data_IF_073118680991
#
_entry.id   IF_073118680991
#
_cell.length_a   1.000
_cell.length_b   1.000
_cell.length_c   1.000
_cell.angle_alpha   90.00
_cell.angle_beta   90.00
_cell.angle_gamma   90.00
#
_symmetry.space_group_name_H-M   'P 1'
#
loop_
_entity.id
_entity.type
_entity.pdbx_description
1 polymer ?
#
# COMPACT_ATOMS: atom_id res chain seq x y z
N UNK A 1 -28.91 60.52 22.96
CA UNK A 1 -30.25 60.13 23.43
C UNK A 1 -30.62 58.97 23.27
N UNK A 2 -30.52 58.06 24.12
CA UNK A 2 -31.74 57.57 25.23
C UNK A 2 -33.27 57.85 25.02
N UNK A 3 -33.77 56.32 24.89
CA UNK A 3 -34.99 56.21 25.14
C UNK A 3 -34.71 54.56 25.81
N UNK A 4 -34.78 54.20 26.64
CA UNK A 4 -35.02 53.13 27.18
C UNK A 4 -36.31 52.54 27.14
N UNK A 5 -36.96 51.30 27.10
CA UNK A 5 -38.42 50.66 27.70
C UNK A 5 -38.15 49.09 28.34
N UNK A 6 -38.04 49.29 29.37
CA UNK A 6 -38.15 47.78 30.26
C UNK A 6 -39.30 46.50 30.10
N UNK A 7 -39.23 46.13 31.26
CA UNK A 7 -40.09 45.22 31.79
C UNK A 7 -40.98 44.02 31.07
N UNK A 8 -41.24 42.62 31.55
CA UNK A 8 -40.80 41.83 32.82
C UNK A 8 -40.68 41.07 33.05
N UNK A 9 -40.45 40.05 33.59
CA UNK A 9 -40.01 38.43 33.90
C UNK A 9 -41.67 37.64 33.90
N UNK A 10 -41.65 36.89 33.70
CA UNK A 10 -42.62 35.59 34.24
C UNK A 10 -41.68 34.50 34.04
N UNK A 11 -42.04 33.26 35.64
CA UNK A 11 -40.77 32.39 36.26
C UNK A 11 -41.17 31.25 35.71
N UNK A 12 -40.63 30.10 35.27
CA UNK A 12 -40.98 28.69 36.07
C UNK A 12 -40.00 28.00 34.79
N UNK A 13 -39.14 26.51 35.32
CA UNK A 13 -39.35 26.03 36.76
C UNK A 13 -38.23 24.97 35.81
N UNK A 14 -37.91 24.41 37.32
CA UNK A 14 -36.54 23.29 37.55
C UNK A 14 -36.23 22.12 36.50
N UNK A 15 -34.91 22.00 36.55
CA UNK A 15 -34.45 20.83 36.17
C UNK A 15 -34.87 19.63 34.89
N UNK A 16 -33.78 19.82 34.11
CA UNK A 16 -32.94 18.09 33.95
C UNK A 16 -31.44 17.79 33.73
N UNK A 17 -30.75 17.66 34.29
CA UNK A 17 -29.50 17.09 34.27
C UNK A 17 -29.45 16.05 33.37
N UNK A 18 -29.38 16.25 31.88
CA UNK A 18 -29.06 15.04 31.28
C UNK A 18 -27.29 14.74 31.04
N UNK A 19 -26.72 13.67 32.31
CA UNK A 19 -25.56 13.34 32.07
C UNK A 19 -25.75 12.39 30.78
N UNK A 20 -24.83 12.75 29.57
CA UNK A 20 -24.96 11.96 28.57
C UNK A 20 -23.47 11.37 28.39
N UNK A 21 -23.22 9.82 29.44
CA UNK A 21 -22.30 9.32 29.38
C UNK A 21 -21.23 8.99 27.74
N UNK A 22 -20.74 10.16 28.04
CA UNK A 22 -19.63 9.77 26.97
C UNK A 22 -19.23 8.59 26.98
N UNK A 23 -19.91 7.91 26.22
CA UNK A 23 -19.07 6.13 25.54
C UNK A 23 -17.81 6.41 25.05
N UNK A 24 -16.81 6.54 25.73
CA UNK A 24 -15.41 6.10 25.15
C UNK A 24 -14.80 4.66 24.79
N UNK A 25 -15.80 4.56 23.47
CA UNK A 25 -15.17 3.32 22.75
C UNK A 25 -13.66 3.23 22.61
N UNK A 26 -12.76 2.57 23.22
CA UNK A 26 -11.61 2.52 23.26
C UNK A 26 -11.26 1.94 21.90
N UNK A 27 -11.12 2.79 20.75
CA UNK A 27 -10.48 2.16 19.38
C UNK A 27 -9.65 1.50 19.91
N UNK A 28 -9.67 0.39 19.76
CA UNK A 28 -8.30 -0.77 19.88
C UNK A 28 -7.27 -0.39 18.47
N UNK A 29 -6.66 0.13 18.82
CA UNK A 29 -5.80 0.88 17.31
C UNK A 29 -4.70 -0.39 17.32
N UNK A 30 -4.85 -1.68 16.37
CA UNK A 30 -4.28 -2.33 16.35
C UNK A 30 -2.39 -1.83 15.63
N UNK A 31 -1.96 -1.61 16.03
CA UNK A 31 -0.61 -1.35 15.68
C UNK A 31 -0.20 -2.19 14.60
N UNK A 32 -0.48 -2.33 13.13
CA UNK A 32 0.49 -3.30 12.69
C UNK A 32 2.02 -2.99 12.62
N UNK A 33 3.16 -3.63 13.17
CA UNK A 33 3.65 -3.35 13.62
C UNK A 33 4.17 -4.31 12.53
N UNK A 34 4.44 -3.19 11.18
CA UNK A 34 5.06 -3.84 9.68
C UNK A 34 6.37 -4.49 10.37
N UNK A 35 6.75 -5.69 10.28
CA UNK A 35 8.02 -5.93 10.23
C UNK A 35 9.35 -5.67 10.30
N UNK A 36 10.34 -4.31 10.87
CA UNK A 36 11.08 -3.81 10.33
C UNK A 36 12.40 -4.70 9.88
N UNK A 37 12.36 -6.01 9.14
CA UNK A 37 12.56 -6.44 8.24
C UNK A 37 12.40 -5.78 7.08
N UNK A 38 13.30 -4.70 6.62
CA UNK A 38 13.33 -4.19 4.94
C UNK A 38 13.92 -5.57 3.97
N UNK A 39 12.74 -5.60 3.25
CA UNK A 39 13.45 -5.85 2.00
C UNK A 39 14.48 -5.53 1.48
N UNK A 40 15.41 -6.80 1.20
CA UNK A 40 16.59 -7.07 0.50
C UNK A 40 16.45 -6.08 -0.69
N UNK A 41 17.99 -5.30 -1.48
CA UNK A 41 17.65 -4.54 -2.83
C UNK A 41 17.99 -5.66 -3.82
N UNK A 42 17.48 -5.41 -4.81
CA UNK A 42 17.57 -6.12 -5.94
C UNK A 42 19.09 -6.99 -6.11
N UNK A 43 19.94 -6.02 -6.15
CA UNK A 43 21.45 -6.10 -5.80
C UNK A 43 21.84 -7.20 -5.15
N UNK A 44 21.20 -7.08 -3.82
CA UNK A 44 21.65 -8.16 -2.62
C UNK A 44 20.69 -9.75 -2.63
N UNK A 45 19.94 -9.89 -3.51
CA UNK A 45 19.01 -10.71 -4.03
C UNK A 45 20.42 -12.03 -4.44
N UNK A 46 20.16 -13.46 -3.96
CA UNK A 46 20.30 -14.63 -4.99
C UNK A 46 19.60 -14.86 -5.93
N UNK A 47 20.76 -15.47 -6.86
CA UNK A 47 19.93 -15.84 -8.52
C UNK A 47 18.77 -16.38 -8.55
N UNK A 48 18.73 -17.20 -7.86
CA UNK A 48 17.32 -17.81 -7.22
C UNK A 48 16.51 -17.27 -6.95
N UNK A 49 16.47 -16.34 -6.03
CA UNK A 49 15.49 -16.01 -5.27
C UNK A 49 14.96 -14.42 -6.42
N UNK A 50 15.79 -14.17 -7.36
CA UNK A 50 15.47 -13.05 -8.56
C UNK A 50 14.78 -14.14 -9.82
N UNK A 51 15.01 -15.04 -9.69
CA UNK A 51 14.23 -15.95 -10.86
C UNK A 51 13.17 -16.46 -10.12
N UNK A 52 12.91 -16.54 -9.05
CA UNK A 52 11.66 -16.65 -8.50
C UNK A 52 10.78 -15.46 -8.49
N UNK A 53 11.49 -14.62 -8.15
CA UNK A 53 10.66 -13.29 -7.80
C UNK A 53 10.36 -12.94 -9.60
N UNK A 54 10.62 -12.77 -10.68
CA UNK A 54 10.42 -12.98 -12.35
C UNK A 54 9.71 -14.00 -12.43
N UNK A 55 9.37 -15.46 -12.25
CA UNK A 55 8.85 -15.98 -12.52
C UNK A 55 7.08 -15.88 -12.16
N UNK A 56 7.14 -15.38 -10.70
CA UNK A 56 5.71 -14.94 -9.73
C UNK A 56 5.48 -13.97 -10.72
N UNK A 57 5.98 -12.91 -10.60
CA UNK A 57 5.90 -11.54 -11.02
C UNK A 57 4.89 -11.72 -12.57
N UNK A 58 5.56 -12.36 -13.68
CA UNK A 58 5.05 -13.03 -14.67
C UNK A 58 3.51 -13.72 -14.76
N UNK A 59 3.39 -14.29 -13.73
CA UNK A 59 2.47 -15.31 -13.68
C UNK A 59 0.89 -14.28 -13.02
N UNK A 60 1.71 -12.94 -12.03
CA UNK A 60 0.73 -12.70 -11.55
C UNK A 60 0.25 -11.42 -12.79
N UNK A 61 1.40 -11.27 -13.20
CA UNK A 61 0.98 -9.40 -14.03
C UNK A 61 0.17 -10.47 -15.22
N UNK A 62 0.53 -11.78 -15.95
CA UNK A 62 -0.35 -12.69 -16.82
C UNK A 62 -1.56 -12.24 -16.51
N UNK A 63 -2.34 -13.03 -15.42
CA UNK A 63 -3.74 -13.18 -14.25
C UNK A 63 -4.66 -11.95 -14.47
N UNK A 64 -3.53 -10.69 -13.71
CA UNK A 64 -4.41 -9.68 -13.52
C UNK A 64 -4.68 -8.90 -15.18
N UNK A 65 -3.57 -9.17 -16.24
CA UNK A 65 -3.38 -8.29 -17.32
C UNK A 65 -3.39 -9.31 -18.58
N UNK A 66 -4.11 -10.55 -19.03
CA UNK A 66 -4.05 -11.56 -19.42
C UNK A 66 -3.92 -10.93 -21.30
N UNK A 67 -4.48 -9.77 -21.90
CA UNK A 67 -4.42 -9.15 -22.97
C UNK A 67 -3.38 -8.12 -22.91
N UNK A 68 -2.45 -7.88 -22.16
CA UNK A 68 -1.70 -6.92 -22.12
C UNK A 68 -0.60 -7.57 -23.17
N UNK A 69 -0.13 -6.52 -24.05
CA UNK A 69 0.97 -6.63 -25.00
C UNK A 69 2.19 -6.94 -24.35
N UNK A 70 2.68 -6.43 -22.74
CA UNK A 70 3.65 -6.67 -22.33
C UNK A 70 3.78 -7.73 -21.86
N UNK A 71 2.91 -9.24 -22.05
CA UNK A 71 3.29 -10.58 -21.74
C UNK A 71 4.20 -11.31 -22.31
N UNK A 72 3.77 -10.85 -24.41
CA UNK A 72 4.89 -11.29 -24.84
C UNK A 72 6.25 -10.63 -24.75
N UNK A 73 6.76 -9.69 -24.34
CA UNK A 73 7.63 -9.25 -23.99
C UNK A 73 8.32 -9.86 -22.78
N UNK A 74 7.51 -10.20 -21.57
CA UNK A 74 8.24 -10.64 -20.69
C UNK A 74 8.35 -12.07 -21.05
N UNK A 75 7.69 -13.07 -21.86
CA UNK A 75 7.85 -13.96 -22.01
C UNK A 75 9.60 -14.06 -22.84
N UNK A 76 9.87 -13.23 -23.74
CA UNK A 76 10.69 -13.21 -24.65
C UNK A 76 11.98 -12.97 -23.33
N UNK A 77 11.95 -12.02 -22.53
CA UNK A 77 13.12 -11.74 -21.63
C UNK A 77 13.13 -12.68 -20.66
N UNK A 78 12.39 -13.60 -20.12
CA UNK A 78 12.85 -14.75 -19.49
C UNK A 78 13.35 -16.21 -20.08
N UNK A 79 13.28 -16.07 -22.16
CA UNK A 79 13.63 -17.03 -22.52
C UNK A 79 14.67 -17.09 -21.81
N UNK A 80 15.37 -18.52 -21.53
CA UNK A 80 16.88 -19.35 -21.61
C UNK A 80 17.29 -18.45 -19.88
N UNK A 81 16.49 -17.66 -19.33
CA UNK A 81 16.51 -17.34 -18.13
C UNK A 81 17.49 -18.30 -17.13
N UNK A 82 16.72 -19.48 -16.94
CA UNK A 82 17.05 -20.68 -16.25
C UNK A 82 18.56 -21.38 -16.94
N UNK A 83 18.36 -22.30 -17.87
CA UNK A 83 19.63 -22.14 -18.58
C UNK A 83 20.73 -21.72 -18.55
N UNK A 84 21.11 -20.08 -18.87
CA UNK A 84 22.10 -19.11 -18.38
C UNK A 84 22.39 -18.90 -16.92
N UNK A 85 21.44 -19.31 -16.06
CA UNK A 85 21.51 -18.99 -14.61
C UNK A 85 21.70 -17.41 -14.61
N UNK A 86 20.28 -17.00 -15.41
CA UNK A 86 20.26 -15.39 -15.33
C UNK A 86 19.51 -14.72 -14.76
N UNK A 87 19.22 -13.32 -14.61
CA UNK A 87 18.35 -12.72 -14.49
C UNK A 87 18.09 -11.34 -14.70
N UNK A 88 16.72 -11.26 -15.44
CA UNK A 88 17.38 -9.71 -16.48
C UNK A 88 17.03 -8.86 -16.15
N UNK A 89 17.91 -7.57 -16.02
CA UNK A 89 18.42 -6.11 -14.85
C UNK A 89 16.84 -5.74 -15.05
N UNK A 90 15.63 -5.61 -16.04
CA UNK A 90 14.66 -4.72 -16.04
C UNK A 90 13.90 -5.10 -15.06
N UNK A 91 13.61 -6.30 -14.93
CA UNK A 91 12.68 -6.40 -13.49
C UNK A 91 13.59 -5.88 -12.56
N UNK A 92 14.85 -6.18 -11.90
CA UNK A 92 15.11 -5.50 -10.91
C UNK A 92 14.93 -3.92 -10.80
N UNK A 93 14.60 -3.43 -11.68
CA UNK A 93 13.92 -1.97 -11.53
C UNK A 93 12.46 -2.05 -11.02
N UNK A 94 11.60 -3.03 -11.71
CA UNK A 94 10.26 -3.63 -11.16
C UNK A 94 10.45 -3.66 -10.08
N UNK A 95 11.40 -4.79 -9.27
CA UNK A 95 11.59 -4.96 -8.17
C UNK A 95 11.83 -3.69 -7.15
N UNK A 96 12.65 -3.06 -7.49
CA UNK A 96 13.34 -2.13 -6.71
C UNK A 96 11.85 -0.67 -6.52
N UNK A 97 11.34 -0.73 -7.70
CA UNK A 97 9.83 0.35 -7.20
C UNK A 97 8.85 -0.74 -6.35
N UNK A 98 8.57 -1.70 -6.62
CA UNK A 98 7.66 -2.27 -5.85
C UNK A 98 8.09 -2.40 -4.44
N UNK A 99 9.35 -2.65 -4.34
CA UNK A 99 10.32 -2.09 -3.16
C UNK A 99 10.03 -1.36 -2.30
N UNK A 100 10.09 0.20 -3.27
CA UNK A 100 9.79 1.93 -2.74
C UNK A 100 8.62 1.72 -2.39
N UNK A 101 7.55 1.45 -3.04
CA UNK A 101 6.23 1.64 -2.58
C UNK A 101 6.05 1.30 -1.64
N UNK A 102 6.55 -0.22 -0.94
CA UNK A 102 5.94 -0.52 0.43
C UNK A 102 6.80 -0.05 1.59
N UNK A 103 8.09 0.51 0.77
CA UNK A 103 8.42 1.49 2.03
C UNK A 103 7.85 2.57 2.30
N UNK A 104 7.21 3.24 1.37
CA UNK A 104 6.59 4.76 0.99
C UNK A 104 7.95 5.39 0.47
N UNK A 105 8.76 5.49 -0.37
CA UNK A 105 10.14 5.74 -0.79
C UNK A 105 9.76 6.40 -2.76
N UNK A 106 9.01 5.59 -2.72
CA UNK A 106 8.64 5.63 -4.49
C UNK A 106 7.65 7.50 -4.45
N UNK A 107 8.58 7.98 -5.49
CA UNK A 107 8.39 9.59 -5.81
C UNK A 107 7.14 9.26 -7.40
N UNK A 108 7.18 8.74 -8.17
CA UNK A 108 6.54 8.51 -9.59
C UNK A 108 5.35 7.50 -9.71
N UNK A 109 5.27 6.16 -8.30
CA UNK A 109 3.99 5.19 -8.28
C UNK A 109 3.29 5.81 -7.13
N UNK A 110 1.95 5.15 -7.18
CA UNK A 110 1.29 5.19 -5.94
C UNK A 110 0.17 4.30 -5.37
N UNK A 111 1.05 4.19 -4.39
CA UNK A 111 0.14 2.59 -4.08
C UNK A 111 -1.70 2.75 -4.15
N UNK A 112 -2.09 1.41 -4.79
CA UNK A 112 -3.39 1.42 -5.53
C UNK A 112 -3.56 2.00 -6.82
N UNK A 113 -2.49 2.14 -7.28
CA UNK A 113 -2.53 3.20 -8.71
C UNK A 113 -1.72 2.83 -10.03
N UNK A 114 -2.33 2.53 -10.99
CA UNK A 114 -1.08 1.90 -11.96
C UNK A 114 -0.71 0.16 -12.00
N UNK A 115 0.04 -0.14 -12.41
CA UNK A 115 -0.15 -1.93 -12.60
C UNK A 115 0.94 -2.19 -11.34
N UNK A 116 2.06 -1.15 -11.03
CA UNK A 116 3.34 -1.52 -10.26
C UNK A 116 2.56 -0.99 -8.32
N UNK A 117 1.79 0.00 -8.60
CA UNK A 117 1.01 -0.14 -7.33
C UNK A 117 -0.14 -0.56 -6.92
N UNK A 118 -0.10 -1.82 -7.60
CA UNK A 118 -1.00 -2.91 -6.89
C UNK A 118 -0.53 -3.81 -5.75
N UNK A 119 -1.34 -3.88 -4.66
CA UNK A 119 -0.82 -3.97 -3.66
C UNK A 119 -0.37 -5.86 -3.57
N UNK A 120 -1.16 -6.84 -4.54
CA UNK A 120 -0.72 -7.77 -4.52
C UNK A 120 0.55 -8.11 -5.28
N UNK A 121 1.01 -7.31 -5.90
CA UNK A 121 3.10 -7.20 -6.42
C UNK A 121 3.53 -7.25 -4.85
N UNK A 122 3.13 -6.19 -4.21
CA UNK A 122 4.18 -6.34 -3.04
C UNK A 122 4.54 -7.64 -2.48
N UNK A 123 3.02 -8.64 -2.07
CA UNK A 123 3.46 -9.97 -1.49
C UNK A 123 4.40 -10.91 -2.39
N UNK A 124 5.25 -10.92 -3.21
CA UNK A 124 5.96 -11.15 -4.07
C UNK A 124 7.17 -10.49 -3.72
N UNK A 125 7.81 -9.79 -2.60
CA UNK A 125 8.87 -9.40 -2.23
C UNK A 125 9.09 -10.70 -0.71
N UNK A 126 10.32 -10.77 -1.38
CA UNK A 126 10.95 -11.89 -0.35
C UNK A 126 11.63 -11.12 0.97
N UNK A 127 11.54 -11.36 2.00
CA UNK A 127 12.56 -10.82 3.02
C UNK A 127 13.82 -11.20 3.53
#
# INVERSE_FOLDING_TARGET
MLTRTLTDLTRTSLTRFNSALVGNCAKRSFHHSASALGYKKWADLGIKDKQTFINKYIELYKEKHPCSPSNTMHRNLVSEMEEYEDAPYVFGIVYNEIRSLAQGESVHNVEGSGVLGDPEFQKLLLD
#
